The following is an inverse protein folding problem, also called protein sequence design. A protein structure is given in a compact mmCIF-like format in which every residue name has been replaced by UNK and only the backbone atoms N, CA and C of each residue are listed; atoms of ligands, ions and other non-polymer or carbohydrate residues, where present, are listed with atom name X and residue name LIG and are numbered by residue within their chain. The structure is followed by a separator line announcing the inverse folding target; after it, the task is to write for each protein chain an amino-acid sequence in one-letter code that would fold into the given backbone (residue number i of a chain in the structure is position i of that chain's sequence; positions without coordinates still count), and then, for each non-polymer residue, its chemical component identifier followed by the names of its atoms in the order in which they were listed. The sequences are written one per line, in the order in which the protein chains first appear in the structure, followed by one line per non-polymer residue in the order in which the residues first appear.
data_IF_525732584399
#
_entry.id   IF_525732584399
#
_cell.length_a   1.000
_cell.length_b   1.000
_cell.length_c   1.000
_cell.angle_alpha   90.00
_cell.angle_beta   90.00
_cell.angle_gamma   90.00
#
_symmetry.space_group_name_H-M   'P 1'
#
loop_
_entity.id
_entity.type
_entity.pdbx_description
1 polymer ?
#
# COMPACT_ATOMS: atom_id res chain seq x y z
N UNK A 1 -0.60 11.34 -6.00
CA UNK A 1 -0.70 9.76 -6.19
C UNK A 1 -1.41 9.53 -7.76
N UNK A 2 -1.64 8.49 -8.10
CA UNK A 2 -1.95 7.62 -9.69
C UNK A 2 -1.47 8.16 -10.45
N UNK A 3 -0.02 8.55 -10.76
CA UNK A 3 0.75 9.03 -11.92
C UNK A 3 1.87 8.01 -12.35
N UNK A 4 2.40 7.31 -11.57
CA UNK A 4 3.45 6.03 -11.89
C UNK A 4 2.77 5.50 -12.79
N UNK A 5 3.63 4.61 -13.44
CA UNK A 5 3.73 3.21 -14.60
C UNK A 5 2.37 2.19 -13.80
N UNK A 6 2.48 1.47 -12.63
CA UNK A 6 1.90 1.26 -11.88
C UNK A 6 1.23 1.38 -10.98
N UNK A 7 -0.16 1.93 -11.32
CA UNK A 7 -1.05 2.20 -9.97
C UNK A 7 -1.77 1.29 -9.25
N UNK A 8 -2.13 1.15 -8.46
CA UNK A 8 -2.63 0.33 -7.58
C UNK A 8 -4.26 0.22 -7.81
N UNK A 9 -4.86 -0.56 -7.75
CA UNK A 9 -5.96 -0.57 -8.43
C UNK A 9 -7.37 0.16 -7.31
N UNK A 10 -7.67 0.04 -6.27
CA UNK A 10 -8.09 1.18 -5.66
C UNK A 10 -7.77 2.62 -5.91
N UNK A 11 -6.32 2.88 -5.70
CA UNK A 11 -5.96 4.46 -6.51
C UNK A 11 -6.54 4.77 -7.74
N UNK A 12 -6.63 3.60 -8.63
CA UNK A 12 -6.65 3.95 -9.80
C UNK A 12 -7.93 4.29 -10.39
N UNK A 13 -9.10 3.22 -9.61
CA UNK A 13 -10.51 3.87 -9.19
C UNK A 13 -11.18 4.90 -8.76
N UNK A 14 -10.00 5.86 -7.84
CA UNK A 14 -10.37 6.65 -7.01
C UNK A 14 -11.16 6.17 -5.92
N UNK A 15 -10.92 5.29 -5.49
CA UNK A 15 -11.88 4.27 -4.31
C UNK A 15 -10.98 4.84 -3.03
N UNK A 16 -10.89 5.62 -2.51
CA UNK A 16 -9.89 5.73 -1.62
C UNK A 16 -10.63 5.76 -0.02
N UNK A 17 -11.62 5.55 -0.04
CA UNK A 17 -12.68 5.15 1.55
C UNK A 17 -12.37 3.31 1.62
N UNK A 18 -11.99 2.49 0.30
CA UNK A 18 -11.69 1.26 1.14
C UNK A 18 -10.73 1.59 1.74
N UNK A 19 -9.51 2.43 1.85
CA UNK A 19 -7.89 1.95 2.46
C UNK A 19 -8.29 3.27 3.67
N UNK A 20 -9.18 4.23 3.30
CA UNK A 20 -8.96 5.57 3.99
C UNK A 20 -10.09 5.96 4.48
N UNK A 21 -9.98 6.74 5.72
CA UNK A 21 -11.28 7.54 6.63
C UNK A 21 -10.44 9.07 6.26
N UNK A 22 -11.51 9.80 5.44
CA UNK A 22 -11.37 11.57 5.37
C UNK A 22 -12.20 11.74 7.08
N UNK A 23 -11.06 12.67 7.94
CA UNK A 23 -11.82 13.18 8.97
C UNK A 23 -12.30 14.03 8.86
N UNK A 24 -11.98 15.28 8.02
CA UNK A 24 -12.93 16.57 7.77
C UNK A 24 -12.94 16.36 6.38
N UNK A 25 -14.37 16.99 5.92
CA UNK A 25 -14.28 17.43 4.42
C UNK A 25 -13.90 18.19 3.57
N UNK A 26 -13.11 19.33 4.25
CA UNK A 26 -12.43 20.07 3.50
C UNK A 26 -10.72 19.95 3.95
N UNK A 27 -10.38 18.80 4.32
CA UNK A 27 -9.02 18.77 4.74
C UNK A 27 -9.05 17.26 3.80
N UNK A 28 -7.60 17.07 2.74
CA UNK A 28 -7.23 16.09 1.88
C UNK A 28 -5.91 15.51 3.45
N UNK A 29 -6.70 14.52 4.74
CA UNK A 29 -6.00 13.57 5.52
C UNK A 29 -7.09 12.99 5.86
N UNK A 30 -5.93 11.56 5.43
CA UNK A 30 -6.58 10.66 5.49
C UNK A 30 -5.94 9.56 6.25
N UNK A 31 -6.90 8.66 7.17
CA UNK A 31 -5.94 8.20 8.36
C UNK A 31 -6.45 6.31 8.20
N UNK A 32 -5.67 5.53 7.50
CA UNK A 32 -5.97 4.22 7.10
C UNK A 32 -7.09 3.63 8.38
N UNK A 33 -7.98 2.72 7.59
CA UNK A 33 -9.57 2.58 8.35
C UNK A 33 -9.10 1.18 9.28
N UNK A 34 -8.11 0.97 9.37
CA UNK A 34 -7.67 -0.66 9.94
C UNK A 34 -5.61 -0.66 9.64
N UNK A 35 -5.66 -1.73 10.32
CA UNK A 35 -4.05 -1.70 10.57
C UNK A 35 -3.45 -1.98 8.62
N UNK A 36 -2.12 -1.81 8.74
CA UNK A 36 -1.97 -2.01 6.69
C UNK A 36 -1.94 -3.51 6.37
N UNK A 37 -1.71 -4.17 7.06
CA UNK A 37 -1.72 -6.05 6.85
C UNK A 37 -3.32 -5.96 6.95
N UNK A 38 -3.60 -5.91 7.57
CA UNK A 38 -5.32 -6.51 7.44
C UNK A 38 -5.65 -5.81 6.21
N UNK A 39 -5.52 -4.36 5.42
CA UNK A 39 -6.13 -4.04 4.41
C UNK A 39 -5.30 -5.08 3.08
N UNK A 40 -4.55 -5.13 3.43
CA UNK A 40 -3.95 -5.32 1.97
C UNK A 40 -4.29 -7.47 1.97
N UNK A 41 -4.93 -7.71 3.08
CA UNK A 41 -5.48 -9.26 3.05
C UNK A 41 -7.26 -9.29 3.21
N UNK A 42 -7.23 -7.66 2.68
CA UNK A 42 -9.05 -8.01 2.43
C UNK A 42 -9.49 -8.58 1.25
N UNK A 43 -8.27 -8.35 -0.10
CA UNK A 43 -8.06 -8.82 -1.47
C UNK A 43 -6.97 -9.43 -1.82
N UNK A 44 -5.91 -9.27 -1.31
CA UNK A 44 -5.04 -10.68 -1.77
C UNK A 44 -4.65 -11.39 -0.66
N UNK A 45 -4.64 -13.03 -0.78
CA UNK A 45 -4.37 -13.96 -0.48
C UNK A 45 -3.01 -13.42 0.55
N UNK A 46 -3.16 -14.09 1.63
CA UNK A 46 -2.53 -14.81 2.64
C UNK A 46 -1.10 -15.23 2.52
N UNK A 47 0.11 -14.60 2.09
CA UNK A 47 1.36 -14.77 1.73
C UNK A 47 2.33 -15.45 3.16
N UNK A 48 2.02 -15.05 4.33
CA UNK A 48 2.47 -14.92 5.78
C UNK A 48 2.28 -17.05 5.38
N UNK A 49 1.73 -17.56 5.22
CA UNK A 49 1.37 -19.29 5.51
C UNK A 49 2.90 -19.95 4.78
N UNK A 50 3.54 -19.72 4.02
CA UNK A 50 4.74 -20.43 3.43
C UNK A 50 5.62 -21.05 4.49
N UNK A 51 6.43 -22.14 3.87
CA UNK A 51 7.32 -22.59 5.16
C UNK A 51 8.68 -21.96 5.45
N UNK A 52 8.56 -20.84 4.60
CA UNK A 52 9.87 -19.72 4.65
C UNK A 52 9.32 -18.43 4.32
N UNK A 53 9.03 -17.62 5.10
CA UNK A 53 8.20 -16.44 5.19
C UNK A 53 9.91 -15.15 5.66
N UNK A 54 9.67 -14.31 4.48
CA UNK A 54 10.63 -13.32 5.09
C UNK A 54 9.72 -12.31 6.39
N UNK A 55 10.57 -11.83 6.88
CA UNK A 55 10.44 -11.16 8.33
C UNK A 55 9.43 -9.75 7.90
N UNK A 56 9.46 -8.92 7.19
CA UNK A 56 8.44 -7.91 6.74
C UNK A 56 7.21 -8.68 6.47
N UNK A 57 6.98 -9.30 5.93
CA UNK A 57 5.60 -10.11 5.49
C UNK A 57 5.13 -10.67 6.70
N UNK A 58 5.65 -11.49 7.87
CA UNK A 58 5.78 -12.09 8.77
C UNK A 58 4.97 -11.09 9.80
N UNK A 59 5.90 -9.99 9.80
CA UNK A 59 5.62 -8.61 10.79
C UNK A 59 4.11 -8.01 10.18
N UNK A 60 3.53 -8.46 8.63
CA UNK A 60 2.50 -7.57 8.62
C UNK A 60 3.20 -6.24 7.90
N UNK A 61 4.34 -6.60 8.00
CA UNK A 61 5.07 -4.91 7.00
C UNK A 61 5.46 -4.55 5.12
N UNK A 62 4.20 -4.47 4.88
CA UNK A 62 3.66 -4.93 3.52
C UNK A 62 4.42 -3.60 2.99
N UNK A 63 4.51 -2.41 3.58
CA UNK A 63 4.91 -1.22 3.12
C UNK A 63 6.29 -0.86 2.85
N UNK A 64 6.93 -1.88 3.47
CA UNK A 64 8.44 -1.30 3.40
C UNK A 64 9.27 -1.79 2.03
N UNK A 65 8.29 -2.44 1.26
CA UNK A 65 9.07 -2.64 0.37
C UNK A 65 7.64 -2.48 -0.81
N UNK A 66 6.53 -1.95 -0.80
CA UNK A 66 5.69 -1.69 -1.23
C UNK A 66 4.74 -0.52 -1.42
N UNK A 67 4.59 -0.02 -2.00
CA UNK A 67 3.61 1.38 -2.37
C UNK A 67 2.24 0.74 -2.64
N UNK A 68 1.67 1.53 -1.61
CA UNK A 68 0.22 1.23 -1.42
C UNK A 68 -0.45 1.79 -2.66
N UNK A 69 -0.29 3.40 -2.89
CA UNK A 69 -0.98 3.74 -4.28
C UNK A 69 -0.35 3.03 -5.64
N UNK A 70 0.88 3.59 -5.74
CA UNK A 70 1.47 3.20 -6.95
C UNK A 70 3.31 3.16 -6.95
N UNK A 71 3.91 2.44 -7.85
CA UNK A 71 5.35 2.30 -8.27
C UNK A 71 5.31 2.79 -9.37
N UNK A 72 6.39 3.14 -10.57
CA UNK A 72 7.30 2.62 -11.51
C UNK A 72 7.64 1.13 -11.60
N UNK A 73 7.78 0.15 -10.49
CA UNK A 73 8.00 -1.21 -10.72
C UNK A 73 6.78 -2.20 -10.63
N UNK A 74 6.82 -3.37 -11.22
CA UNK A 74 5.57 -4.46 -10.82
C UNK A 74 5.40 -4.43 -9.49
N UNK A 75 4.62 -5.07 -9.25
CA UNK A 75 3.69 -5.17 -7.75
C UNK A 75 3.95 -4.33 -7.43
N UNK A 76 4.11 -3.13 -7.47
CA UNK A 76 3.92 -1.62 -6.40
C UNK A 76 5.47 -1.43 -5.85
N UNK A 77 6.26 -2.30 -6.41
CA UNK A 77 7.79 -2.59 -5.88
C UNK A 77 8.53 -1.36 -5.38
N UNK A 78 8.80 -0.50 -4.37
CA UNK A 78 9.69 0.58 -4.54
C UNK A 78 10.83 0.33 -4.95
N UNK A 79 11.42 1.88 -5.93
CA UNK A 79 12.38 1.26 -6.44
C UNK A 79 13.74 1.91 -5.10
N UNK A 80 14.47 0.27 -5.33
CA UNK A 80 15.48 0.37 -3.94
C UNK A 80 17.03 1.45 -4.24
N UNK A 81 16.74 1.70 -4.96
CA UNK A 81 17.62 2.75 -5.30
C UNK A 81 17.78 4.08 -5.35
N UNK A 82 16.92 4.58 -4.50
CA UNK A 82 15.88 5.97 -3.89
C UNK A 82 15.72 6.08 -2.82
N UNK A 83 16.52 5.91 -1.98
CA UNK A 83 15.97 6.44 -0.52
C UNK A 83 14.84 7.63 -0.54
N UNK A 84 13.73 7.31 -0.03
CA UNK A 84 12.55 7.72 -0.34
C UNK A 84 12.42 9.37 0.06
N UNK A 85 12.24 10.22 -1.61
CA UNK A 85 12.01 11.76 -1.72
C UNK A 85 10.55 11.63 -1.67
N UNK A 86 9.60 10.82 -0.70
CA UNK A 86 7.87 11.50 -0.95
C UNK A 86 7.90 13.16 0.30
N UNK A 87 7.96 13.56 -0.51
CA UNK A 87 7.23 15.13 -0.17
C UNK A 87 5.80 15.34 0.32
#
# INVERSE_FOLDING_TARGET
MGKDKFVHGPVASGDCSFCHKQDKKDQHTFQPIMNIEALCYECHEKLNTGSTVHKPVADGKCTVCHDPHQSANEFQLKDLHTGGAGG
#
